data_IF_176698114358
#
_entry.id   IF_176698114358
#
_cell.length_a   1.000
_cell.length_b   1.000
_cell.length_c   1.000
_cell.angle_alpha   90.00
_cell.angle_beta   90.00
_cell.angle_gamma   90.00
#
_symmetry.space_group_name_H-M   'P 1'
#
loop_
_entity.id
_entity.type
_entity.pdbx_description
1 polymer ?
#
# COMPACT_ATOMS: atom_id res chain seq x y z
N UNK A 1 -3.32 -14.00 84.33
CA UNK A 1 -2.80 -14.45 82.33
C UNK A 1 -2.45 -14.06 81.66
N UNK A 2 -1.05 -13.21 81.07
CA UNK A 2 -0.72 -12.48 80.17
C UNK A 2 -1.06 -13.10 78.84
N UNK A 3 -1.71 -12.64 77.96
CA UNK A 3 -1.92 -12.87 76.53
C UNK A 3 -0.61 -12.39 75.58
N UNK A 4 0.13 -13.23 74.76
CA UNK A 4 1.48 -12.53 74.30
C UNK A 4 0.90 -11.81 73.03
N UNK A 5 1.73 -11.12 72.47
CA UNK A 5 1.42 -10.55 71.41
C UNK A 5 1.98 -11.08 70.23
N UNK A 6 1.29 -11.68 68.83
CA UNK A 6 2.11 -12.05 67.49
C UNK A 6 2.80 -11.08 67.07
N UNK A 7 4.09 -11.49 67.04
CA UNK A 7 4.85 -10.62 66.02
C UNK A 7 4.58 -11.27 64.37
N UNK A 8 4.21 -10.22 63.47
CA UNK A 8 4.51 -10.34 62.12
C UNK A 8 5.65 -10.09 61.49
N UNK A 9 6.38 -11.37 61.07
CA UNK A 9 7.63 -11.25 59.87
C UNK A 9 7.37 -9.70 58.81
N UNK A 10 7.80 -9.34 58.75
CA UNK A 10 7.92 -8.42 57.24
C UNK A 10 8.64 -9.09 56.42
N UNK A 11 7.69 -9.46 55.28
CA UNK A 11 8.45 -10.23 54.07
C UNK A 11 9.16 -8.79 53.13
N UNK A 12 10.47 -8.51 52.94
CA UNK A 12 10.60 -7.58 52.41
C UNK A 12 10.94 -8.68 50.62
N UNK A 13 10.01 -8.40 49.63
CA UNK A 13 10.30 -8.87 48.71
C UNK A 13 11.16 -8.22 48.10
N UNK A 14 12.12 -9.05 47.46
CA UNK A 14 13.01 -8.34 46.38
C UNK A 14 12.64 -7.84 44.77
N UNK A 15 12.26 -6.88 44.73
CA UNK A 15 11.53 -6.98 43.26
C UNK A 15 12.99 -6.63 41.81
N UNK A 16 12.99 -8.05 41.70
CA UNK A 16 14.59 -8.31 40.31
C UNK A 16 13.87 -7.25 39.42
N UNK A 17 14.44 -6.28 39.46
CA UNK A 17 14.36 -5.47 37.85
C UNK A 17 15.32 -6.20 37.10
N UNK A 18 14.03 -7.00 36.29
CA UNK A 18 14.75 -7.70 34.73
C UNK A 18 14.54 -6.48 33.67
N UNK A 19 15.89 -5.95 33.04
CA UNK A 19 15.86 -5.15 32.14
C UNK A 19 14.78 -5.57 30.77
N UNK A 20 14.28 -4.81 30.45
CA UNK A 20 13.79 -6.08 28.84
C UNK A 20 15.02 -5.93 27.95
N UNK A 21 15.53 -7.08 27.31
CA UNK A 21 16.52 -7.46 26.19
C UNK A 21 16.24 -6.46 25.02
N UNK A 22 17.01 -5.98 24.98
CA UNK A 22 16.80 -4.65 23.93
C UNK A 22 16.84 -5.81 22.64
N UNK A 23 15.44 -5.93 21.80
CA UNK A 23 15.21 -6.54 20.97
C UNK A 23 15.90 -6.13 19.98
N UNK A 24 17.02 -6.71 19.43
CA UNK A 24 18.01 -6.61 18.29
C UNK A 24 16.77 -6.30 17.16
N UNK A 25 16.64 -4.84 16.46
CA UNK A 25 15.91 -4.68 15.69
C UNK A 25 16.95 -5.28 14.52
N UNK A 26 17.06 -6.72 13.96
CA UNK A 26 18.00 -6.76 12.67
C UNK A 26 17.14 -5.77 11.34
N UNK A 27 18.34 -4.63 11.23
CA UNK A 27 17.91 -4.27 10.00
C UNK A 27 18.57 -5.09 8.83
N UNK A 28 17.04 -5.85 8.20
CA UNK A 28 16.99 -6.32 6.95
C UNK A 28 17.50 -5.15 6.06
N UNK A 29 18.38 -5.16 5.70
CA UNK A 29 18.50 -4.08 4.29
C UNK A 29 18.53 -5.09 3.13
N UNK A 30 17.36 -5.08 2.61
CA UNK A 30 17.60 -5.74 1.44
C UNK A 30 17.78 -4.75 0.21
N UNK A 31 19.54 -4.55 0.37
CA UNK A 31 19.89 -3.90 -0.25
C UNK A 31 19.82 -4.83 -2.28
N UNK A 32 18.30 -4.92 -2.41
CA UNK A 32 18.60 -5.35 -4.14
C UNK A 32 18.35 -4.15 -4.97
N UNK A 33 19.19 -3.98 -5.40
CA UNK A 33 19.21 -2.72 -6.80
C UNK A 33 17.92 -3.06 -7.73
N UNK A 34 17.15 -2.62 -7.62
CA UNK A 34 16.02 -2.72 -8.53
C UNK A 34 16.57 -2.16 -9.34
N UNK A 35 16.15 -2.46 -10.75
CA UNK A 35 16.42 -1.53 -12.06
C UNK A 35 15.35 -0.33 -11.96
N UNK A 36 15.46 0.60 -12.41
CA UNK A 36 14.40 1.47 -12.38
C UNK A 36 13.75 2.29 -14.57
N UNK A 37 12.94 2.65 -14.48
CA UNK A 37 12.33 2.79 -15.42
C UNK A 37 12.10 4.48 -16.05
N UNK A 38 12.85 4.90 -16.38
CA UNK A 38 12.10 7.13 -16.89
C UNK A 38 11.14 7.05 -17.27
N UNK A 39 10.69 7.74 -16.43
CA UNK A 39 9.20 8.22 -17.05
C UNK A 39 8.98 9.78 -16.68
N UNK A 40 8.54 10.53 -17.83
CA UNK A 40 7.66 11.57 -17.49
C UNK A 40 6.44 11.48 -17.19
N UNK A 41 5.76 12.02 -15.67
CA UNK A 41 4.64 12.21 -14.97
C UNK A 41 4.16 13.67 -15.30
N UNK A 42 4.30 14.06 -16.65
CA UNK A 42 3.65 15.67 -17.23
C UNK A 42 4.94 15.88 -17.04
N UNK A 43 5.54 17.54 -16.17
CA UNK A 43 6.81 18.03 -16.57
C UNK A 43 7.81 17.69 -15.57
N UNK A 44 7.70 16.84 -14.75
CA UNK A 44 8.07 16.00 -13.66
C UNK A 44 8.88 14.65 -14.34
N UNK A 45 10.26 14.54 -14.30
CA UNK A 45 11.01 13.09 -14.76
C UNK A 45 11.16 12.37 -13.49
N UNK A 46 10.32 10.98 -13.14
CA UNK A 46 10.47 10.18 -12.36
C UNK A 46 11.13 8.94 -12.62
N UNK A 47 11.59 8.07 -11.57
CA UNK A 47 12.21 6.67 -11.98
C UNK A 47 11.62 5.60 -11.35
N UNK A 48 10.96 4.50 -11.85
CA UNK A 48 9.85 3.70 -11.29
C UNK A 48 10.83 2.42 -11.00
N UNK A 49 10.29 1.64 -9.85
CA UNK A 49 10.98 0.29 -10.02
C UNK A 49 10.28 -0.30 -10.78
N UNK A 50 11.54 -1.17 -11.77
CA UNK A 50 11.14 -2.52 -13.25
C UNK A 50 10.55 -3.48 -12.47
N UNK A 51 9.68 -3.36 -11.77
CA UNK A 51 9.01 -5.16 -11.43
C UNK A 51 7.87 -5.83 -12.34
N UNK A 52 7.56 -7.23 -12.70
CA UNK A 52 7.05 -8.21 -13.44
C UNK A 52 5.66 -7.75 -13.99
N UNK A 53 5.24 -6.90 -13.18
CA UNK A 53 3.62 -6.40 -13.32
C UNK A 53 3.63 -5.03 -13.39
N UNK A 54 4.65 -4.21 -13.53
CA UNK A 54 4.53 -2.63 -14.04
C UNK A 54 3.83 -2.47 -15.07
N UNK A 55 3.19 -1.57 -15.14
CA UNK A 55 2.29 -0.70 -16.21
C UNK A 55 2.52 0.44 -16.15
N UNK A 56 2.43 0.93 -17.37
CA UNK A 56 2.42 2.01 -17.61
C UNK A 56 1.39 2.54 -18.77
N UNK A 57 0.18 4.00 -18.72
CA UNK A 57 -0.31 3.65 -19.45
C UNK A 57 0.33 5.34 -20.15
N UNK A 58 0.49 5.23 -21.63
CA UNK A 58 0.85 6.43 -21.70
C UNK A 58 -0.12 7.82 -22.37
N UNK A 59 0.20 8.95 -22.56
CA UNK A 59 -0.35 9.65 -22.62
C UNK A 59 -1.64 10.01 -24.14
N UNK A 60 -1.13 8.81 -25.38
CA UNK A 60 -1.88 8.39 -26.29
C UNK A 60 -2.90 7.36 -25.93
N UNK A 61 -2.59 7.05 -24.74
CA UNK A 61 -3.45 5.81 -23.86
C UNK A 61 -3.00 4.22 -24.43
N UNK A 62 -1.85 4.16 -25.00
CA UNK A 62 -0.80 3.00 -25.27
C UNK A 62 -0.61 2.74 -23.86
N UNK A 63 -0.78 0.83 -23.80
CA UNK A 63 -0.62 0.51 -22.13
C UNK A 63 0.90 -0.49 -22.52
N UNK A 64 1.95 -0.22 -21.53
CA UNK A 64 3.22 -0.94 -21.89
C UNK A 64 3.09 -1.58 -20.35
N UNK A 65 3.46 -3.13 -20.64
CA UNK A 65 3.62 -3.71 -19.14
C UNK A 65 4.68 -4.83 -19.32
N UNK A 66 5.53 -4.04 -18.68
CA UNK A 66 6.95 -4.69 -17.70
C UNK A 66 6.67 -6.35 -17.17
N UNK A 67 7.28 -7.00 -17.73
CA UNK A 67 7.64 -8.32 -16.89
C UNK A 67 6.50 -9.78 -17.44
N UNK A 68 6.11 -9.46 -18.93
CA UNK A 68 6.37 -10.89 -19.43
C UNK A 68 7.66 -11.48 -20.10
N UNK A 69 8.43 -12.51 -19.91
CA UNK A 69 9.05 -13.31 -20.27
C UNK A 69 8.71 -14.56 -20.98
N UNK A 70 7.67 -14.42 -20.76
CA UNK A 70 6.77 -15.78 -21.73
C UNK A 70 5.52 -15.35 -22.97
N UNK A 71 5.84 -14.61 -23.37
CA UNK A 71 4.75 -13.64 -24.65
C UNK A 71 5.72 -13.56 -25.84
N UNK A 72 5.95 -14.42 -26.58
CA UNK A 72 6.34 -14.17 -28.10
C UNK A 72 6.00 -13.23 -28.68
N UNK A 73 5.84 -11.87 -28.37
CA UNK A 73 6.04 -10.75 -28.51
C UNK A 73 7.03 -9.69 -27.64
N UNK A 74 8.24 -9.57 -27.97
CA UNK A 74 9.14 -8.51 -28.06
C UNK A 74 8.57 -7.73 -28.46
N UNK A 75 8.13 -6.47 -27.47
CA UNK A 75 7.61 -5.08 -27.96
C UNK A 75 8.91 -4.44 -28.07
N UNK A 76 9.57 -3.90 -29.47
CA UNK A 76 10.24 -3.26 -29.36
C UNK A 76 10.64 -1.54 -28.81
N UNK A 77 9.25 -0.93 -28.06
CA UNK A 77 8.83 0.09 -26.96
C UNK A 77 9.80 -0.18 -25.46
N UNK A 78 10.03 -2.09 -25.49
CA UNK A 78 10.80 -1.97 -24.09
C UNK A 78 12.33 -1.32 -24.22
N UNK A 79 13.04 -1.75 -25.77
CA UNK A 79 14.29 -1.47 -26.07
C UNK A 79 14.60 0.08 -25.90
N UNK A 80 13.11 0.71 -26.31
CA UNK A 80 13.18 2.22 -26.35
C UNK A 80 13.33 3.43 -24.99
N UNK A 81 12.71 2.49 -24.13
CA UNK A 81 12.68 3.07 -22.13
C UNK A 81 14.28 3.05 -22.25
N UNK A 82 15.07 2.37 -22.41
CA UNK A 82 16.40 3.24 -22.07
C UNK A 82 17.48 4.21 -22.96
N UNK A 83 16.74 4.73 -23.82
CA UNK A 83 17.26 5.61 -24.71
C UNK A 83 15.84 6.73 -24.45
N UNK A 84 15.28 6.72 -23.94
CA UNK A 84 14.46 7.97 -23.86
C UNK A 84 12.88 7.91 -22.64
N UNK A 85 13.40 9.05 -21.91
CA UNK A 85 12.14 8.62 -20.31
C UNK A 85 10.58 8.95 -21.69
N UNK A 86 9.57 8.26 -21.28
CA UNK A 86 7.94 7.58 -21.33
C UNK A 86 7.45 8.34 -21.19
N UNK A 87 6.44 9.29 -22.05
CA UNK A 87 4.99 10.11 -21.18
C UNK A 87 3.96 9.49 -21.12
N UNK A 88 3.93 9.52 -19.51
CA UNK A 88 2.79 8.92 -18.82
C UNK A 88 1.79 9.14 -18.38
N UNK A 89 0.80 8.52 -18.91
CA UNK A 89 -0.70 9.26 -18.00
C UNK A 89 -0.92 8.75 -16.49
N UNK A 90 -0.08 7.34 -16.57
CA UNK A 90 -0.35 6.82 -15.02
C UNK A 90 0.43 5.50 -14.98
N UNK A 91 1.19 5.27 -13.73
CA UNK A 91 1.93 4.32 -13.53
C UNK A 91 1.00 2.98 -12.46
N UNK A 92 0.60 2.03 -12.81
CA UNK A 92 0.04 0.91 -12.18
C UNK A 92 1.39 0.18 -11.39
N UNK A 93 1.87 -0.18 -10.77
CA UNK A 93 2.66 -1.22 -10.04
C UNK A 93 1.65 -2.36 -9.04
N UNK A 94 1.93 -3.55 -9.57
CA UNK A 94 0.88 -4.83 -8.49
C UNK A 94 1.99 -5.73 -8.34
N UNK A 95 1.85 -6.65 -6.86
CA UNK A 95 2.69 -7.48 -6.49
C UNK A 95 1.57 -8.83 -7.73
N UNK A 96 2.73 -9.77 -7.92
CA UNK A 96 2.75 -10.82 -8.56
C UNK A 96 2.41 -12.05 -7.75
N UNK A 97 2.02 -11.90 -6.63
CA UNK A 97 1.84 -13.25 -5.70
C UNK A 97 1.91 -14.79 -5.53
N UNK A 98 2.90 -14.87 -6.45
CA UNK A 98 3.18 -16.09 -7.07
C UNK A 98 5.09 -16.17 -7.48
N UNK A 99 5.56 -16.92 -6.39
CA UNK A 99 6.94 -17.88 -6.15
C UNK A 99 8.19 -17.04 -5.37
N UNK A 100 8.98 -17.14 -5.20
CA UNK A 100 9.89 -17.16 -3.96
C UNK A 100 10.69 -15.78 -4.08
N UNK A 101 10.19 -14.36 -4.82
CA UNK A 101 10.64 -13.42 -5.21
C UNK A 101 9.60 -12.59 -4.09
N UNK A 102 10.36 -12.96 -2.44
CA UNK A 102 9.89 -12.48 -1.20
C UNK A 102 9.66 -10.94 -0.98
N UNK A 103 10.04 -9.91 -2.12
CA UNK A 103 9.96 -8.79 -1.65
C UNK A 103 8.85 -7.93 -2.18
N UNK A 104 7.82 -7.30 -0.78
CA UNK A 104 6.61 -6.91 -0.84
C UNK A 104 6.56 -6.18 -1.93
N UNK A 105 5.45 -5.47 -2.15
CA UNK A 105 5.40 -4.26 -3.36
C UNK A 105 6.14 -3.17 -2.22
N UNK A 106 5.44 -2.96 -1.10
CA UNK A 106 5.71 -1.41 -0.24
C UNK A 106 6.98 -1.41 0.09
N UNK A 107 7.90 -2.92 0.26
CA UNK A 107 9.53 -2.63 0.41
C UNK A 107 10.16 -2.41 -0.76
N UNK A 108 9.69 -2.38 -1.98
CA UNK A 108 10.35 -2.05 -3.20
C UNK A 108 10.01 -0.73 -3.86
N UNK A 109 9.27 0.01 -3.26
CA UNK A 109 9.11 1.17 -3.40
C UNK A 109 9.51 2.28 -2.60
N UNK A 110 9.42 1.79 -0.93
CA UNK A 110 9.85 2.34 0.09
C UNK A 110 11.20 2.35 0.24
N UNK A 111 12.36 1.05 -0.15
CA UNK A 111 13.16 0.66 0.03
C UNK A 111 13.97 0.52 1.39
N UNK A 112 13.01 0.15 2.16
CA UNK A 112 12.98 -0.56 3.40
C UNK A 112 11.97 -1.31 3.88
N UNK A 113 12.14 -1.84 4.74
CA UNK A 113 11.44 -2.68 5.21
C UNK A 113 9.84 -1.97 5.81
N UNK A 114 8.83 -2.59 5.91
CA UNK A 114 7.46 -2.28 5.39
C UNK A 114 6.78 -3.44 6.40
N UNK A 115 6.10 -2.72 7.36
CA UNK A 115 4.44 -4.05 7.95
C UNK A 115 3.29 -4.04 7.51
N UNK A 116 3.55 -3.90 6.35
CA UNK A 116 1.77 -3.22 5.95
C UNK A 116 1.91 -3.89 4.59
N UNK A 117 1.32 -4.83 3.58
CA UNK A 117 1.27 -4.97 2.32
C UNK A 117 0.42 -4.17 1.30
N UNK A 118 0.75 -3.84 0.60
CA UNK A 118 -0.68 -3.68 -0.80
C UNK A 118 -0.45 -4.38 -2.10
N UNK A 119 -1.25 -4.90 -2.72
CA UNK A 119 -1.70 -5.63 -3.83
C UNK A 119 -1.07 -4.88 -4.65
N UNK A 120 -1.32 -3.88 -5.17
CA UNK A 120 -1.08 -2.96 -6.05
C UNK A 120 -0.90 -1.47 -5.34
N UNK A 121 -0.60 -0.32 -6.19
CA UNK A 121 -0.41 1.07 -6.11
C UNK A 121 -0.67 1.33 -7.97
N UNK A 122 -1.46 2.41 -8.04
CA UNK A 122 -1.54 2.69 -9.38
C UNK A 122 -1.70 4.64 -8.84
N UNK A 123 -1.13 5.05 -9.48
CA UNK A 123 -1.25 6.64 -9.46
C UNK A 123 -1.43 7.61 -11.08
N UNK A 124 -2.15 8.34 -11.33
CA UNK A 124 -2.99 8.82 -12.43
C UNK A 124 -2.34 10.40 -12.20
N UNK A 125 -1.91 11.19 -13.74
CA UNK A 125 -1.54 12.51 -13.70
C UNK A 125 -2.31 13.63 -13.39
N UNK A 126 -3.85 12.95 -13.76
CA UNK A 126 -4.81 13.80 -13.29
C UNK A 126 -6.08 13.09 -12.77
N UNK A 127 -6.45 14.31 -11.60
CA UNK A 127 -7.96 13.47 -11.06
C UNK A 127 -8.68 13.62 -12.10
N UNK A 128 -9.48 12.21 -11.58
CA UNK A 128 -10.86 11.56 -11.89
C UNK A 128 -11.90 12.58 -12.31
N UNK A 129 -12.44 12.71 -13.45
CA UNK A 129 -13.55 13.10 -13.79
C UNK A 129 -14.74 13.58 -12.71
N UNK A 130 -14.55 11.98 -12.29
CA UNK A 130 -16.14 11.69 -11.44
C UNK A 130 -15.36 11.46 -9.71
N UNK A 131 -14.54 12.04 -9.38
CA UNK A 131 -13.81 11.67 -7.89
C UNK A 131 -14.14 12.80 -7.35
N UNK A 132 -14.40 14.36 -7.73
CA UNK A 132 -15.60 15.18 -7.21
C UNK A 132 -16.77 15.28 -6.67
N UNK A 133 -17.33 14.91 -8.23
CA UNK A 133 -18.76 14.43 -7.79
C UNK A 133 -19.09 13.23 -6.80
N UNK A 134 -18.22 12.39 -7.59
CA UNK A 134 -18.43 11.41 -5.81
C UNK A 134 -18.25 11.71 -4.77
N UNK A 135 -17.23 12.37 -4.42
CA UNK A 135 -16.85 12.98 -2.96
C UNK A 135 -18.56 13.70 -2.23
N UNK A 136 -18.68 14.68 -3.25
CA UNK A 136 -20.31 15.50 -2.99
C UNK A 136 -21.34 14.71 -2.62
N UNK A 137 -21.36 13.93 -3.21
CA UNK A 137 -22.74 12.71 -3.20
C UNK A 137 -22.93 12.04 -2.62
N UNK A 138 -21.51 11.65 -2.07
CA UNK A 138 -21.49 10.12 -0.90
C UNK A 138 -20.63 9.78 0.06
N UNK A 139 -21.17 10.45 1.33
CA UNK A 139 -20.70 9.89 3.00
C UNK A 139 -21.90 8.36 2.89
N UNK A 140 -22.24 7.88 2.18
CA UNK A 140 -23.14 7.19 2.43
C UNK A 140 -22.33 5.23 2.12
N UNK A 141 -22.02 4.53 3.27
CA UNK A 141 -21.97 3.26 3.28
C UNK A 141 -23.39 2.49 2.14
N UNK A 142 -22.77 1.59 1.23
CA UNK A 142 -23.61 1.23 0.44
C UNK A 142 -23.10 -0.37 0.64
N UNK A 143 -24.10 -1.55 0.67
CA UNK A 143 -24.29 -2.76 0.27
C UNK A 143 -25.10 -3.07 -1.41
N UNK A 144 -23.86 -3.29 -1.83
CA UNK A 144 -24.87 -4.01 -3.65
C UNK A 144 -24.59 -5.53 -3.41
N UNK A 145 -25.67 -5.69 -4.07
CA UNK A 145 -25.33 -7.42 -4.35
C UNK A 145 -24.65 -7.87 -5.38
N UNK A 146 -23.79 -9.00 -5.40
CA UNK A 146 -23.73 -10.06 -4.42
C UNK A 146 -22.78 -9.57 -3.39
N UNK A 147 -22.54 -9.05 -2.44
CA UNK A 147 -21.79 -8.69 -1.52
C UNK A 147 -20.74 -7.62 -1.71
N UNK A 148 -20.92 -6.53 -2.44
CA UNK A 148 -19.69 -5.51 -3.05
C UNK A 148 -20.63 -4.13 -1.36
N UNK A 149 -18.89 -4.02 -0.97
CA UNK A 149 -19.43 -2.63 -0.20
C UNK A 149 -18.96 -1.86 -0.29
N UNK A 150 -19.24 -0.55 -0.74
CA UNK A 150 -18.69 1.00 -0.96
C UNK A 150 -19.15 1.68 -0.01
N UNK A 151 -17.94 2.56 0.77
CA UNK A 151 -17.88 3.46 1.58
C UNK A 151 -16.81 4.47 1.29
N UNK A 152 -17.01 5.85 2.62
CA UNK A 152 -16.53 6.79 2.54
C UNK A 152 -15.58 6.15 3.72
N UNK A 153 -14.26 6.14 4.29
CA UNK A 153 -14.04 5.75 5.69
C UNK A 153 -13.41 7.13 6.40
N UNK A 154 -14.54 6.77 7.32
CA UNK A 154 -14.57 7.94 8.44
C UNK A 154 -13.82 8.95 9.19
N UNK A 155 -12.63 7.84 9.99
CA UNK A 155 -11.16 8.07 10.69
C UNK A 155 -10.26 7.99 9.68
N UNK A 156 -10.28 7.52 9.06
CA UNK A 156 -8.98 6.75 7.67
C UNK A 156 -8.46 8.09 6.51
N UNK A 157 -7.59 8.45 6.03
CA UNK A 157 -7.60 9.95 5.49
C UNK A 157 -6.24 9.13 4.36
N UNK A 158 -6.04 9.90 3.64
CA UNK A 158 -4.99 9.74 2.62
C UNK A 158 -4.48 11.08 2.01
N UNK A 159 -3.63 11.64 2.44
CA UNK A 159 -2.97 12.89 2.52
C UNK A 159 -4.50 14.20 2.97
N UNK A 160 -4.42 13.57 4.29
CA UNK A 160 -5.60 13.97 4.66
C UNK A 160 -6.74 14.62 4.26
N UNK A 161 -7.17 13.73 2.93
CA UNK A 161 -8.33 13.60 2.35
C UNK A 161 -9.31 12.43 2.31
N UNK A 162 -10.29 12.67 2.16
CA UNK A 162 -11.17 11.05 2.26
C UNK A 162 -10.59 10.30 1.19
N UNK A 163 -10.86 9.36 1.87
CA UNK A 163 -10.85 7.69 0.83
C UNK A 163 -11.80 7.34 0.81
N UNK A 164 -11.58 6.83 -0.79
CA UNK A 164 -13.33 6.22 -1.35
C UNK A 164 -12.67 4.64 -1.28
N UNK A 165 -13.21 3.64 -0.15
CA UNK A 165 -13.13 2.10 -0.16
C UNK A 165 -14.78 1.42 -1.00
N UNK A 166 -13.84 0.64 -1.97
CA UNK A 166 -15.12 -0.53 -2.71
C UNK A 166 -14.09 -2.21 -1.87
N UNK A 167 -15.21 -2.56 -1.51
CA UNK A 167 -14.78 -4.34 -1.46
C UNK A 167 -15.23 -5.71 -1.99
N UNK A 168 -14.71 -6.37 -1.79
CA UNK A 168 -15.49 -7.46 -2.28
C UNK A 168 -15.07 -8.70 -1.63
N UNK A 169 -16.34 -9.25 -1.17
CA UNK A 169 -15.98 -10.63 -0.48
C UNK A 169 -15.97 -11.91 -1.31
N UNK A 170 -15.80 -11.83 -2.39
CA UNK A 170 -15.70 -12.95 -3.36
C UNK A 170 -14.56 -12.78 -4.02
N UNK A 171 -14.16 -14.06 -4.18
CA UNK A 171 -12.38 -14.43 -4.97
C UNK A 171 -11.38 -13.59 -3.87
N UNK A 172 -11.06 -14.40 -2.48
CA UNK A 172 -9.96 -14.34 -1.90
C UNK A 172 -9.08 -14.32 -2.45
N UNK A 173 -7.49 -13.87 -2.13
CA UNK A 173 -6.44 -14.39 -2.75
C UNK A 173 -6.45 -15.99 -2.31
N UNK A 174 -5.97 -16.56 -3.82
CA UNK A 174 -6.80 -18.48 -3.52
C UNK A 174 -5.55 -18.37 -2.53
N UNK A 175 -4.75 -17.77 -1.79
CA UNK A 175 -3.90 -18.56 -0.54
C UNK A 175 -4.80 -18.33 0.58
N UNK A 176 -5.93 -17.78 0.90
CA UNK A 176 -6.21 -17.48 2.02
C UNK A 176 -7.43 -18.44 2.31
N UNK A 177 -7.55 -19.19 3.30
CA UNK A 177 -8.53 -19.39 4.14
C UNK A 177 -10.01 -19.66 5.31
N UNK A 178 -9.39 -17.53 5.40
CA UNK A 178 -10.43 -16.42 5.86
C UNK A 178 -11.76 -16.83 5.28
N UNK A 179 -12.33 -17.06 5.78
CA UNK A 179 -14.36 -16.84 5.27
C UNK A 179 -14.46 -15.39 5.21
N UNK A 180 -13.71 -14.28 5.64
CA UNK A 180 -14.17 -13.06 5.84
C UNK A 180 -12.72 -12.18 4.93
N UNK A 181 -11.83 -12.87 4.47
CA UNK A 181 -11.27 -11.95 3.56
C UNK A 181 -11.94 -11.60 2.04
N UNK A 182 -11.10 -10.60 1.75
CA UNK A 182 -11.98 -9.39 1.20
C UNK A 182 -10.68 -8.93 0.71
N UNK A 183 -10.68 -8.43 -0.89
CA UNK A 183 -10.02 -7.69 -1.88
C UNK A 183 -10.87 -6.26 -1.94
N UNK A 184 -9.99 -5.18 -1.25
CA UNK A 184 -10.19 -3.89 -0.94
C UNK A 184 -9.43 -2.83 -2.22
N UNK A 185 -10.54 -2.13 -2.76
CA UNK A 185 -9.71 -0.87 -3.48
C UNK A 185 -10.20 0.32 -3.29
N UNK A 186 -8.98 1.00 -2.93
CA UNK A 186 -8.47 1.96 -2.13
C UNK A 186 -8.57 3.19 -3.22
N UNK A 187 -9.21 4.51 -2.84
CA UNK A 187 -8.98 5.53 -4.05
C UNK A 187 -8.98 6.73 -3.14
N UNK A 188 -8.11 8.02 -3.38
CA UNK A 188 -7.55 8.98 -2.95
C UNK A 188 -6.72 9.75 -3.91
N UNK A 189 -6.68 11.22 -3.41
CA UNK A 189 -5.68 12.40 -4.62
C UNK A 189 -4.42 12.64 -3.19
N UNK A 190 -3.56 13.00 -3.95
CA UNK A 190 -1.97 13.55 -3.55
C UNK A 190 -2.38 14.74 -3.08
N UNK A 191 -1.69 15.47 -2.48
CA UNK A 191 -1.68 16.79 -2.62
C UNK A 191 -1.46 17.86 -3.67
N UNK A 192 -1.02 16.96 -5.04
CA UNK A 192 -1.00 17.45 -5.96
C UNK A 192 -2.27 17.26 -7.11
N UNK A 193 -3.18 16.80 -6.21
CA UNK A 193 -4.39 16.18 -7.29
C UNK A 193 -4.53 15.09 -8.29
N UNK A 194 -3.62 14.25 -7.80
CA UNK A 194 -3.09 13.58 -9.01
C UNK A 194 -4.05 11.98 -8.24
N UNK A 195 -4.69 11.36 -9.24
CA UNK A 195 -5.79 10.50 -8.20
C UNK A 195 -4.55 9.29 -8.15
N UNK A 196 -4.51 8.53 -6.65
CA UNK A 196 -4.22 6.74 -6.48
C UNK A 196 -5.07 6.49 -6.08
N UNK A 197 -4.66 5.04 -6.99
CA UNK A 197 -5.83 3.64 -6.13
C UNK A 197 -4.18 2.96 -5.73
N UNK A 198 -5.22 2.16 -4.75
CA UNK A 198 -4.36 1.42 -4.32
C UNK A 198 -5.19 -0.22 -3.88
N UNK A 199 -5.10 -1.51 -3.86
CA UNK A 199 -5.66 -2.43 -3.56
C UNK A 199 -4.57 -3.06 -2.38
N UNK A 200 -5.25 -3.93 -1.10
CA UNK A 200 -4.99 -4.53 -0.35
C UNK A 200 -6.13 -5.60 -0.25
N UNK A 201 -5.31 -6.81 -0.03
CA UNK A 201 -6.08 -7.86 0.95
C UNK A 201 -6.44 -7.80 2.55
N UNK A 202 -7.54 -8.54 2.44
CA UNK A 202 -7.62 -8.53 4.41
C UNK A 202 -7.83 -9.27 4.94
N UNK A 203 -7.55 -10.28 6.07
CA UNK A 203 -7.90 -11.62 6.03
C UNK A 203 -7.27 -11.85 7.31
N UNK A 204 -7.15 -12.32 8.48
CA UNK A 204 -6.52 -12.64 9.89
C UNK A 204 -5.48 -13.89 9.66
N UNK A 205 -5.29 -15.03 8.69
CA UNK A 205 -4.35 -15.54 8.02
C UNK A 205 -3.26 -14.95 7.19
N UNK A 206 -3.87 -13.73 6.78
CA UNK A 206 -2.89 -13.12 5.61
C UNK A 206 -1.57 -12.35 6.54
N UNK A 207 -0.57 -12.65 6.26
CA UNK A 207 0.61 -11.89 6.58
C UNK A 207 0.78 -10.57 6.30
N UNK A 208 0.98 -9.77 7.10
CA UNK A 208 0.98 -8.20 6.86
C UNK A 208 0.16 -7.30 6.11
N UNK A 209 -1.06 -8.31 5.99
CA UNK A 209 -2.43 -7.80 5.46
C UNK A 209 -3.01 -6.60 5.68
N UNK A 210 -3.79 -5.80 5.75
CA UNK A 210 -4.62 -4.80 6.43
C UNK A 210 -5.65 -4.54 5.90
N UNK A 211 -6.93 -4.25 6.82
CA UNK A 211 -7.25 -4.56 8.01
C UNK A 211 -7.17 -5.72 8.57
N UNK A 212 -7.07 -6.07 9.76
CA UNK A 212 -6.68 -7.91 10.36
C UNK A 212 -8.68 -7.79 11.17
N UNK A 213 -8.52 -6.51 11.71
CA UNK A 213 -9.32 -6.22 12.97
C UNK A 213 -10.72 -6.19 12.34
N UNK A 214 -11.87 -7.60 13.05
CA UNK A 214 -13.12 -7.42 12.23
C UNK A 214 -14.32 -5.85 12.68
N UNK A 215 -13.74 -5.59 13.58
CA UNK A 215 -14.46 -4.69 14.33
C UNK A 215 -14.18 -3.20 13.61
N UNK A 216 -13.28 -2.72 12.89
CA UNK A 216 -13.20 -1.66 11.96
C UNK A 216 -14.48 -1.79 10.79
N UNK A 217 -14.62 -2.81 10.59
CA UNK A 217 -15.94 -3.48 9.02
C UNK A 217 -17.28 -3.19 9.81
N UNK A 218 -17.40 -3.36 11.20
CA UNK A 218 -18.90 -3.15 11.78
C UNK A 218 -18.78 -1.49 11.76
N UNK A 219 -17.81 -0.89 12.39
CA UNK A 219 -18.45 0.72 12.63
C UNK A 219 -17.53 1.60 11.49
N UNK A 220 -17.20 0.79 10.79
CA UNK A 220 -16.24 1.75 9.52
C UNK A 220 -15.24 2.80 10.21
N UNK A 221 -15.42 2.55 11.62
CA UNK A 221 -14.20 3.82 11.65
C UNK A 221 -13.02 3.46 11.00
N UNK A 222 -12.23 2.68 10.64
CA UNK A 222 -10.83 2.13 10.08
C UNK A 222 -9.87 2.93 11.31
N UNK A 223 -10.04 3.43 12.33
CA UNK A 223 -8.85 3.66 12.86
C UNK A 223 -7.81 3.24 13.10
N UNK A 224 -7.86 2.22 12.96
CA UNK A 224 -5.96 1.22 12.67
C UNK A 224 -5.76 1.28 11.19
N UNK A 225 -6.58 1.63 10.11
CA UNK A 225 -5.60 2.19 8.96
C UNK A 225 -5.02 3.62 8.73
N UNK A 226 -4.51 4.24 10.36
CA UNK A 226 -3.69 5.47 9.64
C UNK A 226 -2.71 4.91 9.36
N UNK A 227 -2.14 4.17 10.17
CA UNK A 227 -0.43 3.83 10.66
C UNK A 227 -0.16 3.33 9.12
N UNK A 228 -0.84 2.22 8.31
CA UNK A 228 -0.85 1.76 7.00
C UNK A 228 -1.04 2.71 5.73
N UNK A 229 -2.26 3.48 6.24
CA UNK A 229 -2.26 4.96 5.23
C UNK A 229 -1.25 5.45 4.74
N UNK A 230 -0.73 5.96 6.19
CA UNK A 230 1.01 6.87 5.93
C UNK A 230 1.97 6.07 5.45
N UNK A 231 2.34 4.84 5.70
CA UNK A 231 3.01 4.42 4.64
C UNK A 231 2.89 4.10 3.40
N UNK A 232 1.71 4.22 2.67
CA UNK A 232 1.15 4.43 1.39
C UNK A 232 0.94 5.29 0.90
N UNK A 233 1.04 6.84 1.79
CA UNK A 233 1.06 7.68 1.44
C UNK A 233 2.78 8.22 0.76
N UNK A 234 3.27 7.47 2.06
CA UNK A 234 5.43 7.74 2.00
C UNK A 234 5.86 6.99 0.72
N UNK A 235 4.88 5.54 0.43
CA UNK A 235 5.20 4.84 -0.81
C UNK A 235 5.06 5.80 -2.68
N UNK A 236 3.56 6.68 -2.71
CA UNK A 236 3.64 7.52 -3.43
C UNK A 236 4.17 8.35 -3.99
N UNK A 237 4.71 9.23 -2.14
CA UNK A 237 5.51 10.25 -2.72
C UNK A 237 7.09 10.12 -2.93
N UNK A 238 6.94 8.79 -2.27
CA UNK A 238 8.75 8.12 -2.81
C UNK A 238 8.62 7.91 -4.43
N UNK A 239 7.41 7.17 -4.91
CA UNK A 239 7.25 6.95 -6.39
C UNK A 239 7.05 8.55 -7.34
N UNK A 240 6.65 9.11 -6.89
CA UNK A 240 6.61 10.50 -7.52
C UNK A 240 7.80 11.19 -7.53
N UNK A 241 8.81 10.94 -6.34
CA UNK A 241 9.62 12.04 -6.43
C UNK A 241 10.99 12.28 -7.66
N UNK A 242 10.58 13.83 -7.82
CA UNK A 242 11.46 14.02 -9.11
C UNK A 242 12.64 13.40 -8.94
N UNK A 243 13.38 12.97 -10.07
CA UNK A 243 14.78 12.92 -9.81
C UNK A 243 15.75 14.45 -9.90
N UNK A 244 16.99 14.34 -8.80
CA UNK A 244 17.53 15.60 -8.96
C UNK A 244 18.08 16.53 -10.35
N UNK A 245 17.93 15.67 -11.11
CA UNK A 245 18.79 15.93 -12.29
C UNK A 245 18.38 16.91 -12.88
N UNK A 246 18.94 17.40 -13.73
CA UNK A 246 17.96 18.58 -14.35
C UNK A 246 17.43 18.49 -15.95
N UNK A 247 16.60 17.39 -16.21
CA UNK A 247 16.05 17.03 -16.75
C UNK A 247 14.70 17.19 -16.72
N UNK A 248 14.44 18.10 -17.75
CA UNK A 248 13.14 18.86 -17.74
C UNK A 248 12.24 17.61 -18.95
N UNK A 249 11.18 17.05 -18.32
CA UNK A 249 10.63 16.22 -19.82
C UNK A 249 9.84 17.60 -20.21
N UNK A 250 9.83 17.52 -21.43
CA UNK A 250 9.42 18.47 -22.68
C UNK A 250 7.78 18.79 -22.94
#
# INVERSE_FOLDING_TARGET
>A
MAKRWARMPMVFGLVALTSPAAVQSETHTTSGTTDKVPICFGEKLIHIPKIRKLRVTLTDNTKLSFGSLNTSRHDPRYDATEEAPLDALSVDLRWSGFGEDKISLMETILGRHSDYEVTGLRVWRHVWPDFESWWRNHPDYKIRPPGIVEFTALHAQLFERPIKVRCYRKGLPNYSSDPESRICYLKGLTPDNQAVRFSIATGQDLYRHWPTAVSDWEDLSMKSWAAPLAEVEQATLTLLKPDDSSTVCN
#
